data_IF_707263941026
#
_entry.id   IF_707263941026
#
_cell.length_a   1.000
_cell.length_b   1.000
_cell.length_c   1.000
_cell.angle_alpha   90.00
_cell.angle_beta   90.00
_cell.angle_gamma   90.00
#
_symmetry.space_group_name_H-M   'P 1'
#
loop_
_entity.id
_entity.type
_entity.pdbx_description
1 polymer ?
#
# COMPACT_ATOMS: atom_id res chain seq x y z
N UNK A 1 8.42 -8.96 10.72
CA UNK A 1 7.84 -7.57 10.01
C UNK A 1 9.22 -7.34 8.73
N UNK A 2 8.29 -6.95 7.80
CA UNK A 2 8.57 -6.74 6.27
C UNK A 2 8.92 -5.51 5.68
N UNK A 3 10.50 -5.81 5.40
CA UNK A 3 10.72 -4.13 5.34
C UNK A 3 10.99 -3.65 3.67
N UNK A 4 10.63 -4.75 2.61
CA UNK A 4 11.38 -4.84 1.33
C UNK A 4 10.60 -6.20 0.61
N UNK A 5 10.09 -5.70 -0.84
CA UNK A 5 9.93 -7.08 -1.14
C UNK A 5 9.89 -6.82 -2.86
N UNK A 6 9.75 -7.94 -3.89
CA UNK A 6 10.06 -8.18 -5.06
C UNK A 6 8.81 -8.29 -6.15
N UNK A 7 8.70 -7.52 -7.31
CA UNK A 7 7.32 -7.62 -8.16
C UNK A 7 8.34 -7.89 -9.44
N UNK A 8 8.61 -9.24 -9.76
CA UNK A 8 8.83 -9.69 -11.02
C UNK A 8 7.99 -9.16 -12.22
N UNK A 9 6.61 -9.72 -11.72
CA UNK A 9 5.25 -9.86 -12.58
C UNK A 9 4.72 -8.74 -13.57
N UNK A 10 5.05 -8.98 -14.63
CA UNK A 10 4.58 -7.70 -15.46
C UNK A 10 3.08 -7.99 -16.12
N UNK A 11 2.43 -6.18 -15.94
CA UNK A 11 1.05 -5.53 -16.13
C UNK A 11 0.33 -6.88 -16.79
N UNK A 12 0.44 -7.77 -17.93
CA UNK A 12 -0.42 -8.62 -18.00
C UNK A 12 -0.54 -9.53 -17.18
N UNK A 13 0.68 -10.06 -16.88
CA UNK A 13 0.55 -11.75 -15.59
C UNK A 13 -0.68 -11.03 -14.52
N UNK A 14 -0.62 -9.70 -13.83
CA UNK A 14 -1.46 -9.05 -13.12
C UNK A 14 -3.20 -9.21 -13.07
N UNK A 15 -2.62 -8.38 -14.17
CA UNK A 15 -3.97 -8.43 -15.32
C UNK A 15 -4.60 -9.56 -15.20
N UNK A 16 -4.22 -10.06 -15.99
CA UNK A 16 -5.21 -11.41 -16.11
C UNK A 16 -5.22 -12.50 -14.58
N UNK A 17 -4.40 -12.51 -13.32
CA UNK A 17 -4.14 -13.06 -12.23
C UNK A 17 -5.27 -12.83 -11.15
N UNK A 18 -5.77 -11.74 -11.45
CA UNK A 18 -5.99 -10.83 -10.39
C UNK A 18 -7.69 -10.59 -11.36
N UNK A 19 -7.57 -10.68 -12.38
CA UNK A 19 -8.81 -10.47 -13.60
C UNK A 19 -9.02 -8.64 -13.48
N UNK A 20 -8.35 -8.37 -13.54
CA UNK A 20 -8.58 -6.34 -13.36
C UNK A 20 -9.24 -5.63 -14.17
N UNK A 21 -10.23 -4.85 -14.06
CA UNK A 21 -10.40 -3.90 -14.85
C UNK A 21 -10.06 -3.05 -15.17
N UNK A 22 -8.91 -2.46 -15.06
CA UNK A 22 -7.86 -1.41 -14.54
C UNK A 22 -6.80 -1.87 -14.23
N UNK A 23 -5.62 -1.56 -14.60
CA UNK A 23 -4.48 -1.67 -14.29
C UNK A 23 -3.37 -0.47 -14.71
N UNK A 24 -2.68 0.22 -13.55
CA UNK A 24 -1.78 1.04 -13.95
C UNK A 24 -0.35 0.46 -14.59
N UNK A 25 0.52 1.10 -14.67
CA UNK A 25 1.76 0.91 -15.60
C UNK A 25 2.57 0.88 -14.33
N UNK A 26 3.14 -0.30 -14.46
CA UNK A 26 4.73 -0.49 -13.02
C UNK A 26 5.49 -1.53 -13.30
N UNK A 27 6.64 -0.97 -13.24
CA UNK A 27 8.24 -1.16 -13.72
C UNK A 27 8.09 -2.40 -12.85
N UNK A 28 8.77 -4.01 -13.67
CA UNK A 28 9.38 -4.88 -12.79
C UNK A 28 10.52 -4.45 -11.57
N UNK A 29 10.95 -4.97 -10.69
CA UNK A 29 11.52 -4.41 -9.23
C UNK A 29 11.70 -5.02 -8.60
N UNK A 30 12.49 -5.67 -8.34
CA UNK A 30 13.02 -6.45 -7.61
C UNK A 30 13.95 -6.15 -6.27
N UNK A 31 13.77 -4.86 -6.11
CA UNK A 31 14.17 -4.69 -4.36
C UNK A 31 13.33 -3.03 -4.20
N UNK A 32 11.76 -3.24 -3.62
CA UNK A 32 11.00 -2.19 -3.42
C UNK A 32 11.44 -1.74 -2.27
N UNK A 33 11.32 -0.49 -1.57
CA UNK A 33 11.44 -0.05 -0.48
C UNK A 33 10.36 0.72 0.24
N UNK A 34 10.01 0.50 1.37
CA UNK A 34 9.30 1.70 1.86
C UNK A 34 9.27 2.96 1.73
N UNK A 35 8.03 3.94 1.30
CA UNK A 35 8.02 5.01 1.16
C UNK A 35 7.97 5.63 -0.41
N UNK A 36 8.26 4.39 -1.10
CA UNK A 36 7.93 4.30 -2.35
C UNK A 36 6.77 4.23 -3.36
N UNK A 37 6.35 4.35 -4.18
CA UNK A 37 4.77 3.70 -4.98
C UNK A 37 5.29 2.39 -5.24
N UNK A 38 4.19 1.71 -4.82
CA UNK A 38 3.58 0.41 -5.09
C UNK A 38 2.56 -0.52 -5.70
N UNK A 39 2.10 -1.23 -6.62
CA UNK A 39 1.14 -1.90 -7.26
C UNK A 39 0.18 -2.42 -5.89
N UNK A 40 -1.04 -2.16 -5.85
CA UNK A 40 -1.92 -2.10 -5.12
C UNK A 40 -3.27 -2.82 -5.68
N UNK A 41 -3.96 -4.09 -5.67
CA UNK A 41 -5.06 -4.70 -5.99
C UNK A 41 -5.92 -3.95 -4.90
N UNK A 42 -6.95 -3.14 -5.59
CA UNK A 42 -8.48 -2.77 -4.36
C UNK A 42 -9.52 -2.86 -5.32
N UNK A 43 -10.65 -2.65 -4.72
CA UNK A 43 -11.90 -2.54 -5.70
C UNK A 43 -12.33 -0.69 -5.38
N UNK A 44 -12.31 -0.34 -6.78
CA UNK A 44 -12.97 0.50 -7.83
C UNK A 44 -14.52 0.76 -6.84
N UNK A 45 -15.16 2.24 -6.80
CA UNK A 45 -16.19 2.97 -6.36
C UNK A 45 -17.43 1.59 -6.92
N UNK A 46 -17.25 0.91 -8.21
CA UNK A 46 -17.96 0.26 -9.14
C UNK A 46 -17.87 -1.23 -8.60
N UNK A 47 -17.09 -1.88 -7.92
CA UNK A 47 -16.89 -3.00 -7.31
C UNK A 47 -15.77 -3.62 -8.10
N UNK A 48 -15.62 -3.22 -9.61
CA UNK A 48 -14.69 -3.66 -9.88
C UNK A 48 -13.01 -3.80 -9.11
N UNK A 49 -12.17 -4.76 -9.53
CA UNK A 49 -10.83 -5.18 -9.23
C UNK A 49 -10.45 -4.02 -9.89
N UNK A 50 -8.94 -3.64 -9.37
CA UNK A 50 -8.37 -2.12 -10.15
C UNK A 50 -6.97 -2.40 -9.65
N UNK A 51 -5.71 -2.60 -10.42
CA UNK A 51 -4.67 -2.47 -9.82
C UNK A 51 -3.97 -0.52 -9.90
N UNK A 52 -3.94 0.32 -8.96
CA UNK A 52 -3.60 1.40 -8.90
C UNK A 52 -1.76 1.35 -8.30
N UNK A 53 -1.00 2.49 -8.40
CA UNK A 53 0.22 2.63 -7.62
C UNK A 53 -0.24 3.43 -6.41
N UNK A 54 0.12 3.47 -5.11
CA UNK A 54 -0.48 3.93 -3.59
C UNK A 54 1.44 3.69 -3.28
N UNK A 55 0.98 5.04 -1.92
CA UNK A 55 2.79 5.11 -1.75
C UNK A 55 2.84 4.13 -0.23
N UNK A 56 4.13 3.16 -0.56
CA UNK A 56 3.99 2.17 0.63
C UNK A 56 4.29 3.06 1.92
N UNK A 57 3.38 3.13 2.76
CA UNK A 57 3.36 4.04 3.94
C UNK A 57 2.01 5.03 4.28
N UNK A 58 1.24 4.08 5.35
CA UNK A 58 -0.08 4.91 5.38
C UNK A 58 0.20 6.35 6.55
N UNK A 59 -0.42 7.50 5.59
CA UNK A 59 -0.71 8.41 6.10
C UNK A 59 -2.05 8.32 6.65
N UNK A 60 -2.27 8.51 7.74
CA UNK A 60 -3.70 8.88 8.42
C UNK A 60 -4.23 10.22 7.99
N UNK A 61 -5.57 10.36 7.68
CA UNK A 61 -6.08 11.77 7.05
C UNK A 61 -5.84 12.37 8.70
N UNK A 62 -5.88 12.61 9.25
CA UNK A 62 -5.25 13.14 10.50
C UNK A 62 -4.03 13.79 10.89
N UNK A 63 -2.99 12.96 10.17
CA UNK A 63 -1.74 13.26 10.37
C UNK A 63 -1.26 13.99 9.56
N UNK A 64 -0.72 14.98 9.50
CA UNK A 64 0.27 15.96 8.71
C UNK A 64 1.49 15.20 8.38
N UNK A 65 1.69 15.57 7.39
CA UNK A 65 2.94 15.19 6.64
C UNK A 65 4.15 15.01 7.31
N UNK A 66 4.28 16.67 7.91
CA UNK A 66 5.49 16.84 8.54
C UNK A 66 5.83 15.31 10.15
N UNK A 67 4.23 15.37 10.63
CA UNK A 67 4.70 14.60 11.78
C UNK A 67 4.36 13.40 12.08
N UNK A 68 4.39 12.57 10.73
CA UNK A 68 4.57 11.48 10.24
C UNK A 68 6.64 10.51 10.53
N UNK A 69 6.71 10.78 11.17
CA UNK A 69 8.28 10.32 12.05
C UNK A 69 7.74 8.73 12.64
N UNK A 70 6.24 7.82 12.36
CA UNK A 70 6.37 6.43 12.36
C UNK A 70 5.79 6.91 10.85
N UNK A 71 6.50 6.26 10.38
CA UNK A 71 6.29 5.33 8.71
C UNK A 71 5.18 4.26 9.24
N UNK A 72 4.13 4.11 8.76
CA UNK A 72 3.65 3.16 8.69
C UNK A 72 3.40 2.43 7.83
N UNK A 73 4.30 1.68 8.03
CA UNK A 73 4.78 0.52 6.67
C UNK A 73 4.30 -1.02 6.95
N UNK A 74 3.85 -1.55 8.03
CA UNK A 74 3.61 -2.51 8.44
C UNK A 74 2.35 -2.19 9.77
N UNK A 75 1.35 -3.15 9.95
CA UNK A 75 0.34 -3.34 10.62
C UNK A 75 0.06 -4.80 11.08
N UNK A 76 0.20 -4.77 12.21
CA UNK A 76 0.19 -6.08 13.14
C UNK A 76 -1.62 -6.79 13.07
N UNK A 77 -1.59 -7.67 12.77
CA UNK A 77 -2.97 -8.42 12.67
C UNK A 77 -3.47 -8.37 13.85
N UNK A 78 -3.32 -8.53 15.09
CA UNK A 78 -3.78 -8.56 16.53
C UNK A 78 -4.04 -7.73 16.90
N UNK A 79 -3.45 -6.49 16.22
CA UNK A 79 -3.84 -4.92 17.00
C UNK A 79 -4.64 -3.87 15.95
N UNK A 80 -4.95 -5.10 14.68
CA UNK A 80 -5.87 -4.36 13.60
C UNK A 80 -7.11 -3.53 13.96
N UNK A 81 -7.73 -4.12 14.71
CA UNK A 81 -9.51 -3.58 15.46
C UNK A 81 -9.36 -3.03 16.57
N UNK A 82 -8.65 -3.11 17.52
CA UNK A 82 -7.99 -2.79 19.48
C UNK A 82 -7.04 -0.86 19.37
N UNK A 83 -6.71 -0.96 18.04
CA UNK A 83 -5.80 0.30 18.11
C UNK A 83 -5.66 0.74 16.67
N UNK A 84 -6.29 2.01 16.72
CA UNK A 84 -5.87 2.94 15.72
C UNK A 84 -3.98 3.21 15.36
N UNK A 85 -3.96 3.44 14.09
CA UNK A 85 -2.44 3.68 13.99
C UNK A 85 -2.34 4.96 14.48
N UNK A 86 -0.92 4.67 15.40
CA UNK A 86 -0.98 5.74 16.67
C UNK A 86 -1.39 7.08 16.60
N UNK A 87 -2.34 7.39 17.03
CA UNK A 87 -3.04 8.83 16.98
C UNK A 87 -1.78 9.33 17.96
N UNK A 88 -0.96 10.76 17.03
CA UNK A 88 -0.62 10.98 18.02
C UNK A 88 -1.17 11.98 19.09
N UNK A 89 -1.01 11.07 20.67
CA UNK A 89 -1.47 11.84 22.28
C UNK A 89 -0.38 12.87 21.93
N UNK A 90 -0.37 14.10 21.76
CA UNK A 90 0.36 15.59 21.94
C UNK A 90 0.07 15.16 23.34
N UNK A 91 1.44 15.78 24.16
CA UNK A 91 1.46 16.26 25.26
C UNK A 91 1.90 17.65 24.51
#
# INVERSE_FOLDING_TARGET
MCGRYALAAPRSQLAWRFALAHCDVHAVRYNIAPGTDIAVVRLSPSGQRVLHLLRWGLLPHWASEAASGARLINARGESLRSRPPNCGRGR
#
